data_IF_780191672296
#
_entry.id   IF_780191672296
#
_cell.length_a   1.000
_cell.length_b   1.000
_cell.length_c   1.000
_cell.angle_alpha   90.00
_cell.angle_beta   90.00
_cell.angle_gamma   90.00
#
_symmetry.space_group_name_H-M   'P 1'
#
loop_
_entity.id
_entity.type
_entity.pdbx_description
1 polymer ?
#
# COMPACT_ATOMS: atom_id res chain seq x y z
N UNK A 1 6.84 -14.92 -24.79
CA UNK A 1 6.14 -13.26 -25.17
C UNK A 1 4.36 -13.16 -25.83
N UNK A 2 3.93 -12.57 -25.42
CA UNK A 2 2.36 -11.99 -25.73
C UNK A 2 2.33 -10.65 -25.95
N UNK A 3 0.89 -10.06 -26.04
CA UNK A 3 0.51 -8.73 -26.37
C UNK A 3 -0.79 -8.82 -25.97
N UNK A 4 -0.80 -7.31 -25.13
CA UNK A 4 -1.97 -6.87 -24.94
C UNK A 4 -2.77 -6.13 -25.72
N UNK A 5 -3.68 -7.00 -26.89
CA UNK A 5 -4.36 -5.57 -27.82
C UNK A 5 -5.62 -5.08 -27.47
N UNK A 6 -6.46 -5.46 -26.11
CA UNK A 6 -7.59 -4.74 -25.84
C UNK A 6 -7.23 -5.16 -24.06
N UNK A 7 -7.68 -3.80 -23.76
CA UNK A 7 -7.94 -3.80 -21.36
C UNK A 7 -8.67 -3.09 -21.39
N UNK A 8 -9.65 -4.19 -20.87
CA UNK A 8 -11.19 -3.19 -20.61
C UNK A 8 -12.03 -2.73 -21.56
N UNK A 9 -12.27 -1.50 -21.98
CA UNK A 9 -12.86 -0.92 -22.89
C UNK A 9 -11.99 -0.15 -24.05
N UNK A 10 -10.36 -0.34 -23.85
CA UNK A 10 -9.47 0.11 -24.95
C UNK A 10 -8.80 -0.77 -25.65
N UNK A 11 -8.52 -0.23 -26.60
CA UNK A 11 -8.35 -1.38 -27.83
C UNK A 11 -6.89 -0.43 -28.42
N UNK A 12 -5.64 -1.18 -28.88
CA UNK A 12 -4.17 -0.80 -28.51
C UNK A 12 -4.13 -1.02 -29.70
N UNK A 13 -3.70 -0.19 -30.77
CA UNK A 13 -3.05 -0.11 -32.29
C UNK A 13 -1.76 0.68 -32.24
N UNK A 14 -0.67 0.02 -32.68
CA UNK A 14 -0.44 -1.20 -32.51
C UNK A 14 -0.69 -2.50 -31.35
N UNK A 15 -1.14 -3.17 -30.81
CA UNK A 15 -0.66 -4.31 -29.73
C UNK A 15 -0.08 -3.75 -29.08
N UNK A 16 0.36 -3.84 -27.37
CA UNK A 16 1.10 -3.38 -26.62
C UNK A 16 1.99 -5.24 -26.15
N UNK A 17 2.95 -5.16 -26.87
CA UNK A 17 3.86 -6.28 -26.53
C UNK A 17 4.44 -6.69 -25.06
N UNK A 18 4.46 -7.79 -24.98
CA UNK A 18 4.67 -8.41 -23.65
C UNK A 18 5.78 -9.56 -23.44
N UNK A 19 6.63 -8.97 -22.83
CA UNK A 19 7.92 -10.30 -22.50
C UNK A 19 7.74 -10.59 -21.28
N UNK A 20 7.66 -12.35 -21.26
CA UNK A 20 7.62 -13.00 -19.93
C UNK A 20 8.72 -13.74 -19.73
N UNK A 21 8.79 -14.47 -18.13
CA UNK A 21 9.85 -15.06 -17.87
C UNK A 21 9.08 -16.59 -18.07
N UNK A 22 10.23 -17.29 -17.74
CA UNK A 22 9.83 -19.27 -18.10
C UNK A 22 8.70 -19.44 -16.98
N UNK A 23 8.63 -18.78 -16.09
CA UNK A 23 7.74 -18.83 -14.99
C UNK A 23 6.51 -18.44 -14.93
N UNK A 24 6.53 -17.89 -15.80
CA UNK A 24 4.45 -17.17 -16.53
C UNK A 24 4.53 -16.94 -17.90
N UNK A 25 3.39 -17.96 -18.12
CA UNK A 25 3.05 -18.26 -19.79
C UNK A 25 1.92 -17.47 -19.93
N UNK A 26 1.72 -17.26 -21.20
CA UNK A 26 0.96 -16.23 -21.83
C UNK A 26 -0.25 -16.34 -21.15
N UNK A 27 -1.29 -17.55 -20.96
CA UNK A 27 -2.61 -18.13 -20.49
C UNK A 27 -2.50 -17.81 -18.94
N UNK A 28 -1.78 -17.87 -18.37
CA UNK A 28 -1.68 -17.10 -16.72
C UNK A 28 -1.33 -16.01 -17.03
N UNK A 29 -0.31 -15.20 -17.97
CA UNK A 29 -0.17 -13.36 -17.85
C UNK A 29 -1.84 -13.14 -18.04
N UNK A 30 -2.55 -13.56 -19.15
CA UNK A 30 -4.10 -13.37 -18.96
C UNK A 30 -5.03 -13.06 -18.21
N UNK A 31 -5.14 -13.82 -17.30
CA UNK A 31 -5.45 -14.30 -16.21
C UNK A 31 -5.35 -13.22 -14.99
N UNK A 32 -4.13 -12.39 -15.60
CA UNK A 32 -3.56 -11.76 -14.26
C UNK A 32 -4.84 -10.24 -14.73
N UNK A 33 -5.46 -10.18 -15.75
CA UNK A 33 -5.85 -8.94 -16.52
C UNK A 33 -7.42 -9.32 -15.93
N UNK A 34 -8.39 -7.69 -16.15
CA UNK A 34 -9.52 -7.79 -16.13
C UNK A 34 -10.24 -7.59 -17.55
N UNK A 35 -11.12 -8.89 -18.16
CA UNK A 35 -11.24 -8.88 -19.23
C UNK A 35 -12.90 -9.48 -19.15
N UNK A 36 -13.01 -9.29 -20.32
CA UNK A 36 -14.44 -10.05 -20.15
C UNK A 36 -14.95 -11.43 -20.32
N UNK A 37 -13.84 -12.34 -20.94
CA UNK A 37 -14.02 -13.86 -20.29
C UNK A 37 -13.32 -13.86 -18.61
N UNK A 38 -12.66 -13.10 -18.08
CA UNK A 38 -12.07 -12.93 -16.51
C UNK A 38 -12.56 -12.03 -15.71
N UNK A 39 -13.54 -11.80 -14.94
CA UNK A 39 -13.86 -11.15 -14.66
C UNK A 39 -13.29 -9.91 -13.07
N UNK A 40 -12.66 -10.78 -12.38
CA UNK A 40 -11.45 -10.58 -11.74
C UNK A 40 -10.15 -11.08 -12.16
N UNK A 41 -9.28 -10.18 -11.75
CA UNK A 41 -7.07 -10.61 -11.37
C UNK A 41 -7.73 -12.41 -10.89
N UNK A 42 -6.68 -12.90 -11.30
CA UNK A 42 -6.52 -14.14 -10.80
C UNK A 42 -5.52 -14.36 -10.01
N UNK A 43 -5.00 -15.38 -9.28
CA UNK A 43 -3.84 -15.82 -8.47
C UNK A 43 -3.65 -14.64 -7.09
N UNK A 44 -5.37 -14.13 -6.38
CA UNK A 44 -5.30 -13.39 -5.89
C UNK A 44 -3.98 -12.45 -6.03
N UNK A 45 -3.92 -11.64 -6.96
CA UNK A 45 -2.75 -10.69 -7.69
C UNK A 45 -3.61 -9.66 -8.33
N UNK A 46 -4.00 -8.92 -7.72
CA UNK A 46 -4.47 -7.71 -8.40
C UNK A 46 -3.88 -6.82 -8.34
N UNK A 47 -2.56 -6.24 -8.60
CA UNK A 47 -1.71 -5.42 -8.48
C UNK A 47 -1.33 -4.85 -10.04
N UNK A 48 -0.91 -6.21 -10.87
CA UNK A 48 -0.41 -5.78 -12.33
C UNK A 48 -1.99 -5.06 -12.95
N UNK A 49 -3.27 -5.47 -12.22
CA UNK A 49 -4.55 -4.99 -13.54
C UNK A 49 -4.84 -3.78 -12.97
N UNK A 50 -4.33 -3.49 -11.33
CA UNK A 50 -4.93 -1.99 -11.05
C UNK A 50 -3.77 -1.06 -11.24
N UNK A 51 -2.11 -1.64 -11.06
CA UNK A 51 -1.56 -0.89 -12.10
C UNK A 51 -1.68 -0.10 -13.23
N UNK A 52 -2.41 -0.77 -14.03
CA UNK A 52 -2.22 -0.79 -15.70
C UNK A 52 -3.55 0.15 -15.48
N UNK A 53 -4.68 -0.54 -14.74
CA UNK A 53 -6.42 0.71 -14.73
C UNK A 53 -5.87 1.71 -14.29
N UNK A 54 -4.73 2.28 -13.29
CA UNK A 54 -4.88 3.92 -12.81
C UNK A 54 -3.50 4.31 -13.74
N UNK A 55 -2.72 3.60 -13.80
CA UNK A 55 -1.86 4.20 -15.24
C UNK A 55 -2.28 4.82 -16.54
N UNK A 56 -3.15 3.82 -17.43
CA UNK A 56 -3.81 4.44 -18.23
C UNK A 56 -4.97 5.60 -18.06
N UNK A 57 -5.59 5.29 -17.14
CA UNK A 57 -6.89 6.29 -16.62
C UNK A 57 -6.15 7.51 -16.44
N UNK A 58 -4.60 7.55 -15.79
CA UNK A 58 -4.23 9.05 -15.61
C UNK A 58 -2.87 9.25 -16.91
N UNK A 59 -2.65 8.46 -17.50
CA UNK A 59 -2.79 9.34 -19.21
C UNK A 59 -3.59 9.74 -20.21
N UNK A 60 -4.98 9.20 -19.81
CA UNK A 60 -6.33 10.16 -20.34
C UNK A 60 -5.92 11.64 -20.35
N UNK A 61 -5.60 12.11 -18.88
CA UNK A 61 -5.33 12.67 -18.28
C UNK A 61 -5.01 14.15 -19.26
N UNK A 62 -3.36 13.11 -19.91
CA UNK A 62 -2.84 14.12 -20.89
C UNK A 62 -3.98 15.03 -22.09
N UNK A 63 -5.14 14.45 -22.54
CA UNK A 63 -6.09 14.64 -23.55
C UNK A 63 -6.74 16.26 -22.89
N UNK A 64 -6.61 16.66 -21.45
CA UNK A 64 -6.67 18.32 -21.37
C UNK A 64 -5.62 18.89 -21.45
N UNK A 65 -5.85 20.22 -22.54
CA UNK A 65 -4.87 21.21 -23.09
C UNK A 65 -3.82 21.89 -21.75
N UNK A 66 -4.46 21.75 -20.76
CA UNK A 66 -3.78 22.44 -19.64
C UNK A 66 -3.04 21.18 -18.56
N UNK A 67 -2.85 20.03 -19.49
CA UNK A 67 -1.82 19.06 -18.88
C UNK A 67 -0.33 19.30 -19.10
N UNK A 68 0.44 19.04 -18.31
CA UNK A 68 2.14 19.38 -19.09
C UNK A 68 2.64 18.67 -19.86
N UNK A 69 1.88 17.58 -19.93
CA UNK A 69 2.00 16.37 -20.61
C UNK A 69 1.09 16.44 -22.46
N UNK A 70 0.03 17.64 -22.22
CA UNK A 70 -0.89 17.47 -23.61
C UNK A 70 -0.48 17.30 -24.99
N UNK A 71 0.46 18.25 -25.43
CA UNK A 71 1.48 18.31 -26.64
C UNK A 71 2.42 17.79 -26.94
N UNK A 72 2.88 16.50 -26.39
CA UNK A 72 3.74 15.31 -26.47
C UNK A 72 3.19 14.29 -25.16
N UNK A 73 2.37 13.38 -25.71
CA UNK A 73 1.78 12.54 -24.36
C UNK A 73 2.55 11.08 -24.47
N UNK A 74 2.93 10.68 -23.48
CA UNK A 74 3.12 9.73 -22.92
C UNK A 74 2.50 8.36 -23.16
N UNK A 75 2.89 7.31 -24.09
CA UNK A 75 2.39 6.52 -23.39
C UNK A 75 3.03 4.95 -23.68
N UNK A 76 2.53 4.19 -22.90
CA UNK A 76 3.00 2.60 -22.71
C UNK A 76 3.11 1.94 -24.54
N UNK A 77 4.54 1.66 -24.59
CA UNK A 77 5.00 0.66 -25.65
C UNK A 77 4.90 -0.77 -25.32
N UNK A 78 5.56 -1.22 -24.09
CA UNK A 78 5.62 -2.37 -24.08
C UNK A 78 6.12 -2.64 -22.66
N UNK A 79 5.69 -3.61 -22.28
CA UNK A 79 6.45 -4.68 -20.70
C UNK A 79 7.02 -5.50 -21.35
N UNK A 80 8.11 -5.46 -20.03
CA UNK A 80 8.87 -6.64 -19.77
C UNK A 80 8.43 -7.71 -18.46
N UNK A 81 8.09 -8.12 -18.18
CA UNK A 81 7.93 -9.36 -16.83
C UNK A 81 9.13 -9.97 -16.70
N UNK A 82 9.83 -9.17 -15.56
CA UNK A 82 11.64 -9.65 -15.22
C UNK A 82 11.30 -10.65 -14.71
N UNK A 83 10.46 -10.70 -13.91
CA UNK A 83 10.33 -11.90 -12.69
C UNK A 83 9.17 -11.97 -12.01
N UNK A 84 8.70 -13.08 -11.44
CA UNK A 84 7.51 -13.48 -10.49
C UNK A 84 7.74 -14.12 -9.47
N UNK A 85 7.36 -14.27 -8.04
CA UNK A 85 7.51 -14.54 -7.11
C UNK A 85 6.03 -15.34 -7.02
N UNK A 86 5.99 -17.00 -7.03
CA UNK A 86 4.83 -17.66 -6.68
C UNK A 86 5.03 -17.62 -5.36
N UNK A 87 3.66 -17.29 -4.27
CA UNK A 87 4.01 -17.84 -3.02
C UNK A 87 3.52 -19.49 -2.55
N UNK A 88 2.65 -20.07 -3.35
CA UNK A 88 2.44 -21.22 -3.62
C UNK A 88 1.86 -21.41 -5.09
N UNK A 89 1.53 -22.63 -5.74
CA UNK A 89 1.32 -23.26 -6.99
C UNK A 89 0.81 -24.81 -6.94
N UNK A 90 -0.12 -25.14 -7.13
CA UNK A 90 -1.09 -26.35 -7.63
C UNK A 90 -1.45 -26.95 -6.18
N UNK A 91 -1.32 -26.14 -4.65
CA UNK A 91 -1.77 -26.28 -3.33
C UNK A 91 -3.36 -27.09 -3.45
N UNK A 92 -3.04 -28.78 -3.28
CA UNK A 92 -4.53 -29.19 -3.70
C UNK A 92 -5.56 -28.25 -2.26
N UNK A 93 -6.78 -28.11 -3.21
CA UNK A 93 -7.95 -26.63 -2.46
C UNK A 93 -7.80 -25.57 -2.46
N UNK A 94 -6.65 -24.84 -2.86
CA UNK A 94 -6.08 -23.47 -2.90
C UNK A 94 -5.99 -22.84 -4.41
N UNK A 95 -6.46 -22.07 -4.32
CA UNK A 95 -5.76 -20.80 -5.80
C UNK A 95 -4.61 -20.96 -5.39
N UNK A 96 -3.60 -21.18 -6.78
CA UNK A 96 -2.17 -20.30 -7.02
C UNK A 96 -2.47 -19.06 -6.63
N UNK A 97 -1.05 -18.53 -5.66
CA UNK A 97 -1.13 -17.49 -5.20
C UNK A 97 -0.32 -16.40 -5.81
N UNK A 98 -0.23 -15.81 -6.36
CA UNK A 98 1.64 -15.20 -6.72
C UNK A 98 1.33 -13.76 -6.07
N UNK A 99 2.68 -13.35 -5.29
CA UNK A 99 2.83 -12.64 -4.02
C UNK A 99 3.65 -11.16 -4.96
N UNK A 100 4.84 -11.07 -5.61
CA UNK A 100 5.21 -10.34 -6.72
C UNK A 100 5.56 -10.25 -7.78
N UNK A 101 5.41 -9.33 -8.83
CA UNK A 101 5.88 -8.86 -10.05
C UNK A 101 6.73 -7.86 -9.90
N UNK A 102 7.90 -7.86 -11.17
CA UNK A 102 8.88 -7.14 -10.88
C UNK A 102 8.41 -6.94 -12.69
N UNK A 103 8.28 -5.59 -13.13
CA UNK A 103 8.43 -5.45 -14.51
C UNK A 103 9.29 -4.14 -14.80
N UNK A 104 9.89 -3.99 -16.17
CA UNK A 104 10.14 -2.80 -17.03
C UNK A 104 9.15 -2.61 -17.80
N UNK A 105 8.78 -0.98 -17.72
CA UNK A 105 8.09 -1.17 -18.68
C UNK A 105 8.67 0.23 -19.75
N UNK A 106 8.63 0.20 -20.75
CA UNK A 106 8.71 1.04 -22.11
C UNK A 106 7.48 2.28 -22.05
N UNK A 107 7.56 3.42 -21.25
CA UNK A 107 6.97 4.73 -21.62
C UNK A 107 7.54 6.22 -22.27
N UNK A 108 6.87 6.00 -23.34
CA UNK A 108 7.85 7.34 -24.17
C UNK A 108 6.32 7.97 -25.23
N UNK A 109 6.72 9.09 -25.40
CA UNK A 109 6.51 9.34 -26.40
C UNK A 109 6.36 9.35 -27.79
N UNK A 110 5.38 10.06 -28.39
CA UNK A 110 5.94 10.07 -30.14
C UNK A 110 7.28 10.30 -30.19
N UNK A 111 8.11 10.51 -31.22
CA UNK A 111 9.26 10.98 -31.65
C UNK A 111 8.76 12.43 -32.42
N UNK A 112 9.43 13.69 -31.65
CA UNK A 112 9.33 14.94 -31.72
C UNK A 112 10.78 15.81 -31.92
N UNK A 113 10.22 16.78 -32.89
CA UNK A 113 11.73 17.69 -32.62
C UNK A 113 11.18 18.98 -32.04
N UNK A 114 12.69 18.41 -30.58
CA UNK A 114 12.91 19.53 -29.62
C UNK A 114 13.17 20.61 -30.04
N UNK A 115 13.02 22.08 -29.09
CA UNK A 115 13.07 22.72 -29.34
C UNK A 115 14.60 23.31 -29.10
N UNK A 116 15.21 23.56 -30.82
CA UNK A 116 16.57 23.65 -30.96
C UNK A 116 17.37 22.34 -31.38
N UNK A 117 16.36 21.48 -31.48
CA UNK A 117 17.20 19.92 -32.05
C UNK A 117 16.51 19.99 -33.76
N UNK A 118 17.60 19.35 -34.54
CA UNK A 118 17.21 18.87 -35.69
C UNK A 118 16.40 17.49 -36.54
N UNK A 119 16.65 16.79 -34.97
CA UNK A 119 16.15 15.49 -35.40
C UNK A 119 15.04 14.79 -34.38
N UNK A 120 14.09 14.69 -34.38
CA UNK A 120 13.14 13.77 -34.06
C UNK A 120 13.39 12.89 -32.70
N UNK A 121 13.43 12.51 -31.85
CA UNK A 121 13.30 11.72 -30.66
C UNK A 121 12.24 11.59 -29.82
N UNK A 122 11.99 10.49 -29.75
CA UNK A 122 11.31 10.53 -28.18
C UNK A 122 11.66 10.80 -26.71
N UNK A 123 10.58 11.61 -26.14
CA UNK A 123 10.99 11.14 -24.72
C UNK A 123 10.41 9.87 -23.65
N UNK A 124 11.01 9.69 -22.59
CA UNK A 124 11.12 8.71 -22.04
C UNK A 124 11.23 9.01 -20.33
N UNK A 125 10.01 7.91 -19.79
CA UNK A 125 10.10 7.95 -18.22
C UNK A 125 10.88 6.32 -17.80
N UNK A 126 11.24 6.48 -16.77
CA UNK A 126 12.14 5.22 -16.11
C UNK A 126 10.78 4.58 -15.96
N UNK A 127 10.22 3.39 -16.10
CA UNK A 127 9.35 2.32 -15.98
C UNK A 127 9.72 0.97 -15.33
N UNK A 128 10.32 1.23 -14.70
CA UNK A 128 10.61 0.05 -13.63
C UNK A 128 9.66 -0.13 -12.36
N UNK A 129 9.26 -0.78 -12.08
CA UNK A 129 8.12 -1.42 -11.33
C UNK A 129 8.18 -2.57 -10.47
N UNK A 130 8.17 -2.64 -9.25
CA UNK A 130 7.95 -4.12 -8.61
C UNK A 130 6.63 -3.97 -8.30
N UNK A 131 5.60 -4.80 -8.54
CA UNK A 131 4.35 -5.07 -8.03
C UNK A 131 4.26 -5.75 -7.04
N UNK A 132 3.52 -5.27 -6.01
CA UNK A 132 2.98 -6.33 -4.86
C UNK A 132 1.85 -5.42 -4.27
N UNK A 133 0.59 -4.32 -4.46
CA UNK A 133 -0.42 -4.17 -4.15
C UNK A 133 -0.18 -3.47 -2.76
N UNK A 134 -1.30 -2.99 -2.55
CA UNK A 134 -1.77 -2.10 -1.43
C UNK A 134 -1.61 -3.21 0.40
N UNK A 135 -0.98 -2.45 0.61
CA UNK A 135 -0.84 -2.51 2.06
C UNK A 135 -1.76 -1.55 3.14
N UNK A 136 -1.58 -2.61 4.50
CA UNK A 136 -2.00 -1.11 5.68
C UNK A 136 -1.11 -1.35 6.34
N UNK A 137 -1.37 -0.12 7.72
CA UNK A 137 -0.44 -0.41 8.69
C UNK A 137 -1.33 0.39 10.08
N UNK A 138 -0.97 0.27 10.98
CA UNK A 138 -1.76 0.37 12.29
C UNK A 138 -1.28 1.25 13.33
N UNK A 139 -0.97 2.47 13.98
CA UNK A 139 -0.79 2.66 15.18
C UNK A 139 -1.77 2.59 16.17
N UNK A 140 -1.06 1.36 16.75
CA UNK A 140 -1.98 1.04 18.03
C UNK A 140 -1.42 1.77 19.45
N UNK A 141 -2.26 3.00 19.35
CA UNK A 141 -2.36 3.30 21.36
C UNK A 141 -2.91 2.53 22.15
N UNK A 142 -2.13 2.07 22.93
CA UNK A 142 -2.74 1.55 24.56
C UNK A 142 -2.48 2.49 25.83
N UNK A 143 -3.59 2.64 26.55
CA UNK A 143 -3.34 2.90 27.80
C UNK A 143 -3.96 2.17 29.17
N UNK A 144 -2.98 2.35 30.19
CA UNK A 144 -3.69 1.82 31.26
C UNK A 144 -5.17 2.58 31.75
N UNK A 145 -6.06 1.64 32.26
CA UNK A 145 -7.45 1.95 32.45
C UNK A 145 -7.49 2.23 33.45
N UNK A 146 -6.73 2.78 34.66
CA UNK A 146 -6.69 3.63 35.64
C UNK A 146 -5.87 5.24 35.40
N UNK A 147 -5.10 5.19 33.96
CA UNK A 147 -4.43 6.70 33.29
C UNK A 147 -5.65 7.56 33.13
N UNK A 148 -5.01 8.78 33.59
CA UNK A 148 -5.25 10.30 33.11
C UNK A 148 -4.35 10.63 31.71
N UNK A 149 -5.43 11.75 30.99
CA UNK A 149 -4.53 11.99 29.98
C UNK A 149 -3.47 11.12 29.09
N UNK A 150 -2.26 11.76 28.71
CA UNK A 150 -1.96 11.58 27.98
C UNK A 150 -0.45 10.92 28.17
N UNK A 151 0.05 10.98 29.47
CA UNK A 151 1.30 10.52 30.02
C UNK A 151 1.76 9.05 29.71
N UNK A 152 0.90 8.20 29.96
CA UNK A 152 0.88 7.05 30.10
C UNK A 152 0.47 6.23 29.01
N UNK A 153 0.16 7.38 27.80
CA UNK A 153 0.08 5.95 26.35
C UNK A 153 1.22 5.40 25.80
N UNK A 154 1.03 4.43 25.35
CA UNK A 154 2.36 3.58 24.49
C UNK A 154 1.85 2.73 23.39
N UNK A 155 2.81 2.82 22.21
CA UNK A 155 2.71 2.50 21.11
C UNK A 155 2.99 0.97 20.58
N UNK A 156 2.26 0.14 20.78
CA UNK A 156 2.63 -0.94 20.54
C UNK A 156 3.50 -0.96 19.10
N UNK A 157 4.54 -1.62 19.13
CA UNK A 157 5.41 -1.72 18.16
C UNK A 157 5.58 -3.28 17.42
N UNK A 158 6.02 -3.47 16.56
CA UNK A 158 6.62 -5.34 16.48
C UNK A 158 7.99 -4.96 15.43
N UNK A 159 8.75 -5.91 16.27
CA UNK A 159 10.25 -6.67 15.79
C UNK A 159 10.30 -7.63 14.82
N UNK A 160 10.74 -7.42 13.88
CA UNK A 160 10.55 -8.52 12.70
C UNK A 160 11.72 -8.23 11.36
N UNK A 161 12.33 -9.47 10.85
CA UNK A 161 12.90 -9.75 10.16
C UNK A 161 12.45 -9.06 8.52
N UNK A 162 13.30 -7.86 8.09
CA UNK A 162 12.72 -7.10 6.98
C UNK A 162 13.90 -7.44 5.78
N UNK A 163 14.14 -8.71 5.05
CA UNK A 163 15.29 -9.02 4.06
C UNK A 163 15.81 -7.81 3.23
N UNK A 164 14.57 -7.09 2.41
CA UNK A 164 14.87 -5.87 1.82
C UNK A 164 15.76 -4.66 2.59
N UNK A 165 15.55 -4.37 3.67
CA UNK A 165 16.43 -3.55 4.75
C UNK A 165 17.63 -4.20 5.16
N UNK A 166 17.97 -5.77 5.00
CA UNK A 166 19.10 -5.90 5.57
C UNK A 166 19.27 -6.29 6.79
N UNK A 167 17.87 -6.59 7.44
CA UNK A 167 17.58 -6.13 8.78
C UNK A 167 16.70 -7.24 9.13
N UNK A 168 17.31 -8.64 10.53
CA UNK A 168 16.76 -9.78 11.47
C UNK A 168 15.46 -9.19 12.19
N UNK A 169 15.62 -7.78 12.95
CA UNK A 169 14.83 -7.45 14.01
C UNK A 169 14.51 -5.58 13.91
N UNK A 170 14.21 -5.26 12.53
CA UNK A 170 13.59 -3.94 12.56
C UNK A 170 12.06 -3.45 13.29
N UNK A 171 12.69 -2.35 14.03
CA UNK A 171 11.70 -1.83 14.56
C UNK A 171 10.34 -1.38 13.80
N UNK A 172 8.92 -1.46 13.86
CA UNK A 172 8.30 -0.84 12.89
C UNK A 172 6.72 -0.85 13.98
N UNK A 173 5.57 0.12 13.16
CA UNK A 173 4.29 -0.81 13.78
C UNK A 173 3.79 -1.82 12.54
N UNK A 174 2.97 -2.31 13.63
CA UNK A 174 2.24 -3.23 13.11
C UNK A 174 1.41 -3.01 11.31
N UNK A 175 1.66 -4.14 10.61
CA UNK A 175 1.16 -3.97 8.99
C UNK A 175 1.50 -5.23 8.09
N UNK A 176 -0.08 -5.38 7.12
CA UNK A 176 0.53 -6.25 6.41
C UNK A 176 -0.31 -5.92 5.04
N UNK A 177 -0.83 -6.89 4.33
CA UNK A 177 -0.75 -6.86 3.06
C UNK A 177 -2.15 -6.77 2.60
N UNK A 178 -2.86 -6.57 1.34
CA UNK A 178 -4.62 -6.43 1.02
C UNK A 178 -4.83 -7.99 0.23
N UNK A 179 -5.00 -8.76 1.03
CA UNK A 179 -5.70 -10.17 0.44
C UNK A 179 -6.64 -10.40 -0.38
N UNK A 180 -7.63 -9.00 -1.26
CA UNK A 180 -8.56 -8.69 -1.56
C UNK A 180 -9.93 -8.44 -0.86
N UNK A 181 -9.70 -8.15 0.65
CA UNK A 181 -10.74 -7.92 1.10
C UNK A 181 -10.74 -6.25 1.50
N UNK A 182 -11.72 -5.79 2.27
CA UNK A 182 -11.58 -4.09 2.81
C UNK A 182 -10.33 -3.67 3.48
N UNK A 183 -10.06 -2.17 3.24
CA UNK A 183 -9.09 -1.44 3.83
C UNK A 183 -9.16 -2.08 5.52
N UNK A 184 -10.57 -1.81 6.07
CA UNK A 184 -10.58 -2.07 7.92
C UNK A 184 -10.24 -3.78 7.90
N UNK A 185 -10.94 -4.51 7.53
CA UNK A 185 -10.81 -5.97 7.50
C UNK A 185 -9.73 -6.26 7.88
N UNK A 186 -9.21 -6.25 6.74
CA UNK A 186 -7.10 -6.61 6.74
C UNK A 186 -6.33 -5.74 7.57
N UNK A 187 -6.85 -4.27 8.04
CA UNK A 187 -6.24 -3.71 9.66
C UNK A 187 -6.41 -4.33 10.30
N UNK A 188 -7.74 -4.78 10.96
CA UNK A 188 -8.30 -6.23 12.48
C UNK A 188 -7.45 -6.91 11.73
N UNK A 189 -7.76 -7.93 10.62
CA UNK A 189 -7.02 -9.20 10.58
C UNK A 189 -5.61 -9.41 11.26
N UNK A 190 -4.79 -8.10 10.61
CA UNK A 190 -3.27 -8.08 10.89
C UNK A 190 -2.78 -7.99 12.78
N UNK A 191 -3.85 -6.92 13.26
CA UNK A 191 -3.65 -6.67 14.09
C UNK A 191 -3.99 -7.48 15.20
N UNK A 192 -4.72 -8.48 14.75
CA UNK A 192 -5.19 -9.46 15.88
C UNK A 192 -3.87 -10.47 15.80
N UNK A 193 -3.40 -10.90 14.59
CA UNK A 193 -2.62 -11.90 14.49
C UNK A 193 -1.09 -11.58 14.73
N UNK A 194 -0.55 -10.03 14.91
CA UNK A 194 0.53 -9.77 14.82
C UNK A 194 0.40 -8.56 16.40
N UNK A 195 -0.72 -8.14 16.77
CA UNK A 195 -0.54 -7.62 18.20
C UNK A 195 -1.41 -8.44 19.36
N UNK A 196 -1.83 -9.71 19.11
CA UNK A 196 -2.97 -10.28 20.05
C UNK A 196 -3.77 -9.66 20.72
N UNK A 197 -4.42 -8.63 19.99
CA UNK A 197 -5.88 -7.58 20.43
C UNK A 197 -6.84 -8.01 19.53
N UNK A 198 -7.92 -8.65 20.24
CA UNK A 198 -8.98 -8.07 19.27
C UNK A 198 -9.15 -6.27 18.82
N UNK A 199 -9.52 -6.54 17.43
CA UNK A 199 -10.09 -5.50 16.64
C UNK A 199 -11.08 -5.47 15.75
N UNK A 200 -11.81 -4.75 16.12
CA UNK A 200 -13.37 -4.84 14.85
C UNK A 200 -13.04 -3.46 13.80
N UNK A 201 -13.62 -3.59 12.71
CA UNK A 201 -13.31 -2.73 11.62
C UNK A 201 -13.97 -1.04 12.36
N UNK A 202 -14.69 -1.37 13.20
CA UNK A 202 -14.97 -0.29 13.86
C UNK A 202 -14.41 0.75 15.05
N UNK A 203 -13.44 -0.22 15.73
CA UNK A 203 -12.37 0.60 16.49
C UNK A 203 -11.05 1.26 15.44
N UNK A 204 -11.17 0.80 13.95
CA UNK A 204 -10.32 1.74 13.56
C UNK A 204 -10.62 3.00 12.29
N UNK A 205 -10.09 3.63 12.86
CA UNK A 205 -9.92 5.01 11.87
C UNK A 205 -9.13 5.33 10.99
N UNK A 206 -9.09 5.28 9.96
CA UNK A 206 -8.74 5.61 8.67
C UNK A 206 -7.44 7.31 8.64
N UNK A 207 -6.58 7.54 9.09
CA UNK A 207 -5.85 8.57 9.26
C UNK A 207 -5.18 9.04 7.94
N UNK A 208 -4.71 7.96 7.26
CA UNK A 208 -4.68 8.29 5.68
C UNK A 208 -6.19 9.44 5.20
N UNK A 209 -7.47 8.64 5.43
CA UNK A 209 -8.49 9.24 4.56
C UNK A 209 -8.85 10.56 5.17
N UNK A 210 -9.37 10.89 6.37
CA UNK A 210 -9.05 11.96 7.23
C UNK A 210 -8.07 13.26 6.91
N UNK A 211 -6.60 12.74 6.90
CA UNK A 211 -6.22 13.78 6.56
C UNK A 211 -5.86 14.62 5.10
N UNK A 212 -6.95 14.00 3.97
CA UNK A 212 -7.29 14.69 3.08
C UNK A 212 -8.59 15.00 2.90
N UNK A 213 -9.48 14.47 3.63
CA UNK A 213 -10.76 15.05 3.64
C UNK A 213 -11.51 16.16 2.87
N UNK A 214 -10.21 17.12 3.37
CA UNK A 214 -10.64 18.94 2.52
C UNK A 214 -9.57 19.19 1.71
N UNK A 215 -8.52 18.35 1.24
CA UNK A 215 -7.83 18.56 0.00
C UNK A 215 -8.08 18.23 -1.61
N UNK A 216 -8.26 18.83 -2.22
CA UNK A 216 -8.79 18.57 -3.49
C UNK A 216 -7.43 18.26 -4.28
N UNK A 217 -8.03 16.53 -5.25
CA UNK A 217 -6.88 15.66 -5.72
C UNK A 217 -6.95 16.66 -6.98
N UNK A 218 -6.66 17.16 -7.66
CA UNK A 218 -6.36 17.99 -8.54
C UNK A 218 -5.61 17.51 -8.97
N UNK A 219 -4.84 16.81 -10.19
CA UNK A 219 -3.48 16.75 -10.85
C UNK A 219 -3.27 17.89 -11.22
N UNK A 220 -1.71 18.29 -10.79
CA UNK A 220 -0.59 19.46 -11.80
C UNK A 220 -0.94 19.70 -13.17
N UNK A 221 -1.60 20.83 -13.27
CA UNK A 221 -1.37 21.42 -14.39
C UNK A 221 -0.43 22.72 -15.16
N UNK A 222 -0.13 23.13 -15.94
CA UNK A 222 0.50 24.02 -16.12
C UNK A 222 -0.26 25.43 -16.75
N UNK A 223 -1.45 25.49 -15.82
CA UNK A 223 -2.17 26.86 -16.18
C UNK A 223 -2.63 27.03 -14.85
N UNK A 224 -2.99 27.77 -14.02
CA UNK A 224 -3.60 28.49 -13.10
C UNK A 224 -5.26 28.14 -13.23
N UNK A 225 -5.60 27.25 -14.45
CA UNK A 225 -6.88 26.27 -14.33
C UNK A 225 -7.56 25.51 -13.36
N UNK A 226 -8.38 25.56 -13.20
CA UNK A 226 -8.77 25.03 -12.08
C UNK A 226 -9.67 24.54 -13.26
N UNK A 227 -9.36 23.53 -13.76
CA UNK A 227 -10.24 22.01 -14.75
C UNK A 227 -10.98 21.28 -13.55
N UNK A 228 -12.15 21.59 -13.32
CA UNK A 228 -13.26 21.40 -12.40
C UNK A 228 -13.64 19.94 -12.12
N UNK A 229 -12.99 19.05 -13.07
CA UNK A 229 -13.49 17.56 -13.20
C UNK A 229 -12.35 16.76 -13.26
N UNK A 230 -10.73 17.05 -13.32
CA UNK A 230 -9.68 16.17 -13.45
C UNK A 230 -9.38 15.79 -12.15
N UNK A 231 -9.77 14.31 -11.54
CA UNK A 231 -8.89 13.63 -10.56
C UNK A 231 -8.30 12.83 -10.83
N UNK A 232 -7.05 12.69 -10.24
CA UNK A 232 -6.02 11.52 -10.41
C UNK A 232 -6.67 10.40 -9.35
N UNK A 233 -6.55 9.48 -9.74
CA UNK A 233 -6.82 8.15 -9.09
C UNK A 233 -5.82 6.94 -8.30
N UNK A 234 -5.17 7.88 -7.53
CA UNK A 234 -4.34 7.03 -6.46
C UNK A 234 -4.91 7.10 -5.86
N UNK A 235 -3.79 6.30 -4.14
CA UNK A 235 -4.85 5.58 -3.38
C UNK A 235 -4.93 7.00 -2.15
N UNK A 236 -5.67 7.31 -1.47
CA UNK A 236 -5.70 8.39 -0.45
C UNK A 236 -4.68 7.70 0.85
N UNK A 237 -3.37 7.25 0.25
CA UNK A 237 -2.32 6.62 1.66
C UNK A 237 -1.20 6.71 1.50
N UNK A 238 -0.38 6.79 2.08
CA UNK A 238 1.04 6.75 2.29
C UNK A 238 1.83 6.09 1.48
N UNK A 239 2.71 6.28 0.22
CA UNK A 239 3.44 5.65 -0.66
C UNK A 239 4.99 5.78 -0.19
N UNK A 240 5.78 4.48 0.24
CA UNK A 240 6.66 4.14 0.44
C UNK A 240 8.58 4.53 -0.38
N UNK A 241 7.91 4.45 -1.72
CA UNK A 241 8.44 4.79 -3.04
C UNK A 241 7.74 4.79 -4.41
N UNK A 242 7.23 5.79 -4.46
CA UNK A 242 6.47 6.25 -5.52
C UNK A 242 7.44 6.25 -6.94
N UNK A 243 8.53 5.64 -6.89
CA UNK A 243 9.45 5.54 -8.03
C UNK A 243 9.46 4.16 -8.38
N UNK A 244 9.28 3.52 -7.67
CA UNK A 244 9.53 2.04 -7.57
C UNK A 244 8.65 0.85 -7.12
N UNK A 245 7.35 1.07 -6.35
CA UNK A 245 6.56 0.19 -6.12
C UNK A 245 5.35 0.53 -6.41
N UNK A 246 4.22 -0.20 -6.38
CA UNK A 246 2.93 0.08 -6.79
C UNK A 246 1.94 0.19 -5.05
N UNK A 247 2.82 -0.31 -4.59
CA UNK A 247 2.05 0.06 -3.07
C UNK A 247 1.75 1.16 -2.86
N UNK A 248 0.75 0.92 -1.99
CA UNK A 248 0.08 2.18 -1.15
C UNK A 248 0.09 1.65 0.09
N UNK A 249 0.33 2.02 1.32
CA UNK A 249 0.11 1.75 2.28
C UNK A 249 -1.02 2.74 3.41
N UNK A 250 -2.20 1.68 3.70
CA UNK A 250 -3.16 3.00 4.28
C UNK A 250 -3.20 3.14 5.69
N UNK A 251 -2.93 3.99 6.42
CA UNK A 251 -2.51 4.77 7.93
C UNK A 251 -4.21 4.68 8.80
N UNK A 252 -3.94 3.49 9.79
CA UNK A 252 -4.96 3.05 10.65
C UNK A 252 -4.98 3.56 12.16
N UNK A 253 -5.22 4.23 13.01
CA UNK A 253 -5.05 4.30 14.20
C UNK A 253 -6.43 3.40 15.10
N UNK A 254 -5.83 2.73 16.03
CA UNK A 254 -6.48 1.95 16.93
C UNK A 254 -6.08 2.53 18.48
N UNK A 255 -7.15 2.86 19.04
CA UNK A 255 -6.75 3.62 20.74
C UNK A 255 -7.53 2.25 21.31
N UNK A 256 -6.97 1.74 22.61
CA UNK A 256 -7.57 1.01 23.16
C UNK A 256 -7.36 0.84 24.92
N UNK A 257 -7.90 0.68 25.84
CA UNK A 257 -7.48 0.83 27.45
C UNK A 257 -7.32 -0.80 27.51
N UNK A 258 -5.99 -0.76 28.56
CA UNK A 258 -5.61 -2.41 28.81
C UNK A 258 -5.35 -2.43 30.27
N UNK A 259 -6.12 -3.43 30.98
CA UNK A 259 -5.40 -3.49 32.62
C UNK A 259 -3.72 -3.14 32.44
N UNK A 260 -3.26 -3.29 33.61
CA UNK A 260 -1.67 -2.81 33.84
C UNK A 260 -1.14 -3.89 33.24
N UNK A 261 -1.75 -5.39 34.29
CA UNK A 261 -1.50 -6.65 33.69
C UNK A 261 -1.37 -6.76 32.61
N UNK A 262 -2.48 -6.95 31.61
CA UNK A 262 -2.70 -6.98 30.11
C UNK A 262 -1.29 -6.11 29.60
N UNK A 263 -1.31 -4.82 29.61
CA UNK A 263 -0.09 -4.20 28.92
C UNK A 263 1.21 -4.88 29.47
N UNK A 264 1.86 -5.45 30.64
CA UNK A 264 2.87 -6.20 30.79
C UNK A 264 3.50 -7.20 30.16
N UNK A 265 1.99 -8.10 30.44
CA UNK A 265 1.98 -9.31 29.20
C UNK A 265 2.15 -9.01 27.96
N UNK A 266 2.12 -8.07 27.40
CA UNK A 266 2.35 -7.74 25.67
C UNK A 266 3.78 -7.56 25.37
N UNK A 267 4.30 -7.11 26.84
CA UNK A 267 5.63 -6.79 25.96
C UNK A 267 6.69 -7.64 26.32
N UNK A 268 7.27 -8.07 24.86
CA UNK A 268 8.34 -9.36 24.41
C UNK A 268 7.66 -10.55 24.07
N UNK A 269 6.39 -10.44 23.92
CA UNK A 269 5.55 -11.18 23.31
C UNK A 269 5.72 -12.12 21.82
N UNK A 270 5.97 -13.26 21.84
CA UNK A 270 6.49 -13.35 20.30
C UNK A 270 5.03 -13.95 19.94
N UNK A 271 4.72 -13.43 18.33
CA UNK A 271 3.53 -13.03 17.34
C UNK A 271 3.80 -13.48 16.32
N UNK A 272 2.95 -14.01 15.63
CA UNK A 272 2.87 -14.15 14.12
C UNK A 272 2.36 -15.99 13.65
N UNK A 273 2.75 -15.89 12.36
CA UNK A 273 2.31 -17.46 11.98
C UNK A 273 3.73 -17.88 11.62
N UNK A 274 4.50 -18.46 12.68
CA UNK A 274 5.80 -19.06 12.58
C UNK A 274 6.07 -20.27 11.84
N UNK A 275 4.85 -20.72 11.34
CA UNK A 275 4.91 -22.04 10.35
C UNK A 275 5.13 -21.45 9.02
N UNK A 276 4.93 -20.18 8.92
CA UNK A 276 4.58 -19.32 7.80
C UNK A 276 5.83 -18.42 7.31
N UNK A 277 6.74 -18.81 8.41
CA UNK A 277 8.07 -17.88 8.09
C UNK A 277 7.90 -16.54 9.40
N UNK A 278 6.61 -16.09 9.45
CA UNK A 278 6.71 -15.13 10.86
C UNK A 278 7.26 -14.88 11.90
N UNK A 279 8.35 -14.39 12.09
CA UNK A 279 9.05 -14.17 13.59
C UNK A 279 8.95 -13.05 14.21
N UNK A 280 7.89 -12.62 14.52
CA UNK A 280 7.60 -11.42 15.37
C UNK A 280 7.32 -11.03 16.63
N UNK A 281 8.11 -10.16 17.21
CA UNK A 281 8.28 -9.72 18.75
C UNK A 281 7.28 -8.22 18.70
N UNK A 282 6.37 -8.29 20.53
CA UNK A 282 5.90 -7.13 20.56
C UNK A 282 6.63 -6.30 21.26
N UNK A 283 6.49 -4.67 21.04
CA UNK A 283 7.59 -3.80 22.05
C UNK A 283 6.28 -2.54 22.28
N UNK A 284 6.39 -2.82 23.84
CA UNK A 284 5.45 -1.38 24.26
C UNK A 284 6.43 -0.19 23.96
N UNK A 285 5.99 1.00 23.83
CA UNK A 285 6.79 1.87 23.68
C UNK A 285 6.23 3.64 24.05
N UNK A 286 6.16 4.26 24.77
CA UNK A 286 5.86 5.44 25.51
C UNK A 286 5.59 6.23 24.05
N UNK A 287 4.16 6.90 23.82
CA UNK A 287 3.61 7.44 22.39
C UNK A 287 5.07 8.95 22.34
N UNK A 288 5.17 9.51 23.52
CA UNK A 288 6.30 10.61 23.28
C UNK A 288 7.85 9.76 22.63
N UNK A 289 7.72 8.76 22.71
CA UNK A 289 9.71 7.96 22.42
C UNK A 289 8.79 7.08 21.00
N UNK A 290 8.17 7.04 20.46
CA UNK A 290 7.69 5.82 19.33
C UNK A 290 8.39 6.69 18.26
N UNK A 291 8.45 7.89 17.60
CA UNK A 291 9.32 8.73 16.36
C UNK A 291 10.58 8.43 16.78
N UNK A 292 11.25 8.06 17.87
CA UNK A 292 12.78 8.29 17.93
C UNK A 292 13.18 6.40 18.01
N UNK A 293 12.32 5.31 18.43
CA UNK A 293 12.38 4.43 18.60
C UNK A 293 12.10 3.15 17.23
N UNK A 294 10.89 3.66 16.02
CA UNK A 294 10.35 3.56 15.26
C UNK A 294 11.19 4.79 14.07
N UNK A 295 12.22 5.72 14.13
CA UNK A 295 12.40 6.87 13.54
C UNK A 295 12.82 5.81 12.31
N UNK A 296 13.33 4.75 11.95
CA UNK A 296 13.64 4.03 10.68
C UNK A 296 12.72 3.86 9.84
N UNK A 297 11.19 2.98 10.39
CA UNK A 297 9.71 3.31 9.95
C UNK A 297 9.32 4.20 9.03
N UNK A 298 9.24 4.31 7.91
CA UNK A 298 8.19 5.21 7.17
C UNK A 298 7.09 5.43 8.04
N UNK A 299 6.44 4.18 7.61
CA UNK A 299 5.11 4.29 7.66
C UNK A 299 4.94 4.18 9.53
N UNK A 300 5.27 4.03 10.29
CA UNK A 300 5.55 4.57 11.83
C UNK A 300 5.81 6.14 12.45
N UNK A 301 6.89 6.82 11.62
CA UNK A 301 6.73 8.09 11.31
C UNK A 301 5.86 8.96 10.55
N UNK A 302 4.91 8.44 9.86
CA UNK A 302 3.56 9.24 8.98
C UNK A 302 2.71 8.80 9.80
N UNK A 303 2.35 8.21 10.47
CA UNK A 303 1.10 7.54 11.31
C UNK A 303 1.34 8.54 12.65
N UNK A 304 2.16 8.39 13.19
CA UNK A 304 2.27 9.49 14.49
C UNK A 304 2.14 11.00 13.74
N UNK A 305 2.99 11.45 12.59
CA UNK A 305 2.71 12.91 12.27
C UNK A 305 1.43 12.91 11.72
N UNK A 306 0.59 11.93 11.40
CA UNK A 306 -0.85 12.31 11.32
C UNK A 306 -1.57 12.10 11.78
N UNK A 307 -1.14 11.18 13.54
CA UNK A 307 -1.99 11.16 14.55
C UNK A 307 -2.03 12.59 15.24
N UNK A 308 -0.54 13.37 15.16
CA UNK A 308 -0.23 14.46 16.17
C UNK A 308 -1.31 15.52 15.53
N UNK A 309 -0.99 15.87 14.13
CA UNK A 309 -2.19 17.09 13.58
C UNK A 309 -3.35 16.78 13.38
N UNK A 310 -3.92 15.50 13.36
CA UNK A 310 -5.76 15.36 13.33
C UNK A 310 -6.03 15.74 14.62
N UNK A 311 -4.93 15.17 15.78
CA UNK A 311 -5.50 15.64 17.28
C UNK A 311 -5.58 16.98 17.46
N UNK A 312 -4.59 17.73 16.85
CA UNK A 312 -4.24 18.90 16.97
C UNK A 312 -5.43 19.94 16.72
N UNK A 313 -6.05 19.28 15.67
CA UNK A 313 -7.21 20.01 14.90
C UNK A 313 -8.54 19.37 15.74
N UNK A 314 -8.28 18.41 16.77
CA UNK A 314 -10.03 18.56 17.02
C UNK A 314 -10.36 17.22 16.61
N UNK A 315 -9.60 16.27 15.26
CA UNK A 315 -10.82 15.29 14.43
C UNK A 315 -10.27 14.29 15.16
N UNK A 316 -9.88 14.00 15.94
CA UNK A 316 -9.72 12.40 16.52
C UNK A 316 -10.36 12.44 17.62
N UNK A 317 -11.17 10.91 18.30
CA UNK A 317 -12.11 10.61 18.97
C UNK A 317 -10.79 10.89 20.19
N UNK A 318 -11.31 10.93 21.53
CA UNK A 318 -10.72 10.23 22.73
C UNK A 318 -10.40 8.73 22.82
N UNK A 319 -9.55 8.50 23.69
CA UNK A 319 -9.24 7.30 24.40
C UNK A 319 -10.58 6.50 24.79
N UNK A 320 -10.98 5.82 24.19
CA UNK A 320 -12.32 4.57 24.59
C UNK A 320 -12.29 4.25 25.99
N UNK A 321 -13.72 4.71 26.72
CA UNK A 321 -13.89 4.23 27.95
C UNK A 321 -13.84 2.22 28.30
N UNK A 322 -13.86 2.13 27.83
CA UNK A 322 -14.22 0.34 27.40
C UNK A 322 -12.74 -0.06 27.36
N UNK A 323 -12.67 -0.93 28.64
CA UNK A 323 -11.12 -1.49 29.23
C UNK A 323 -11.59 -3.13 28.06
N UNK A 324 -9.98 -3.76 27.21
CA UNK A 324 -10.45 -4.71 26.56
C UNK A 324 -10.28 -5.66 27.18
N UNK A 325 -11.07 -7.31 27.22
CA UNK A 325 -11.06 -8.03 27.71
C UNK A 325 -9.09 -9.03 27.81
N UNK A 326 -8.79 -9.46 28.98
CA UNK A 326 -7.45 -9.89 29.40
C UNK A 326 -7.67 -11.44 28.54
N UNK A 327 -6.53 -11.82 28.19
CA UNK A 327 -6.83 -12.92 27.24
C UNK A 327 -6.43 -14.10 28.39
N UNK A 328 -7.25 -15.14 27.86
CA UNK A 328 -7.77 -16.07 28.62
C UNK A 328 -6.41 -17.43 29.66
N UNK A 329 -5.51 -17.00 28.82
CA UNK A 329 -4.06 -17.65 29.36
C UNK A 329 -2.83 -16.60 29.77
N UNK A 330 -3.49 -15.41 30.70
CA UNK A 330 -2.36 -14.33 31.57
C UNK A 330 -2.00 -14.72 32.78
N UNK A 331 -1.35 -15.66 32.64
CA UNK A 331 -0.37 -16.16 33.80
C UNK A 331 0.78 -15.33 34.53
#
# INVERSE_FOLDING_TARGET
MTTIERYRQRCFDPPINVSLPDSLTADKFDKLLTSDSNRNAAFTFPALDNWLAKLFQNFDLQNGEAHPFHKHPYKLRSLDVQAVDWFWQNRPGHEDKLGFMKIQSKIETDAYVHEGEDKARADWIPGAVFLRGGSVAVLIIVQPEDAQGEKEKHVILTVQPRVAAGSLAFTEIPAGMLDGGSLKGAAANEIEEEAKLKVREDDLIDLSQLAVEDVPITPWTNTNSTSENASETVQNAMYPSVGACDEFIAIFLCQKRLTRRHMDWLKGKATGLREEGENITLKLVPLSRAWREAGRDAKALAAIALYDNLKREGQLPEMPEDVEAEPEHLD
#
